data_IF_441139866162
#
_entry.id   IF_441139866162
#
_cell.length_a   1.000
_cell.length_b   1.000
_cell.length_c   1.000
_cell.angle_alpha   90.00
_cell.angle_beta   90.00
_cell.angle_gamma   90.00
#
_symmetry.space_group_name_H-M   'P 1'
#
loop_
_entity.id
_entity.type
_entity.pdbx_description
1 polymer ?
#
# COMPACT_ATOMS: atom_id res chain seq x y z
N UNK A 1 33.43 19.08 26.03
CA UNK A 1 32.93 18.15 26.03
C UNK A 1 31.33 17.91 26.27
N UNK A 2 30.62 17.89 25.41
CA UNK A 2 29.98 16.78 24.19
C UNK A 2 29.65 17.07 23.34
N UNK A 3 30.11 16.85 21.97
CA UNK A 3 29.51 17.06 20.53
C UNK A 3 28.61 15.61 20.62
N UNK A 4 27.48 17.01 20.41
CA UNK A 4 25.78 15.50 19.85
C UNK A 4 25.94 15.66 18.40
N UNK A 5 26.16 14.99 17.75
CA UNK A 5 25.62 14.41 16.06
C UNK A 5 23.98 14.39 15.89
N UNK A 6 22.90 15.01 15.74
CA UNK A 6 21.76 15.21 15.27
C UNK A 6 22.16 14.81 14.04
N UNK A 7 22.37 13.85 13.58
CA UNK A 7 22.30 12.84 11.89
C UNK A 7 20.74 13.70 11.35
N UNK A 8 20.70 14.22 10.53
CA UNK A 8 19.49 14.60 9.86
C UNK A 8 19.28 13.13 8.79
N UNK A 9 18.94 12.26 9.43
CA UNK A 9 18.44 11.24 8.30
C UNK A 9 16.71 11.58 7.95
N UNK A 10 17.20 12.22 6.50
CA UNK A 10 15.81 12.46 5.85
C UNK A 10 14.93 10.97 5.64
N UNK A 11 14.49 10.61 6.43
CA UNK A 11 13.57 9.71 6.33
C UNK A 11 12.50 10.15 4.93
N UNK A 12 12.21 9.54 3.89
CA UNK A 12 11.55 9.49 3.08
C UNK A 12 9.84 9.49 3.63
N UNK A 13 9.52 10.89 3.75
CA UNK A 13 7.95 10.95 4.21
C UNK A 13 7.44 10.34 3.08
N UNK A 14 6.69 9.06 3.12
CA UNK A 14 5.28 8.36 1.96
C UNK A 14 4.23 9.41 2.07
N UNK A 15 4.28 10.31 1.32
CA UNK A 15 2.97 11.19 1.02
C UNK A 15 2.01 11.00 0.60
N UNK A 16 0.83 11.20 1.19
CA UNK A 16 -0.51 11.50 0.68
C UNK A 16 -1.60 11.65 1.78
N UNK A 17 -0.89 13.05 3.10
CA UNK A 17 -1.93 12.85 3.93
C UNK A 17 -3.32 14.40 3.02
N UNK A 18 -3.70 14.08 2.22
CA UNK A 18 -4.84 15.45 1.84
C UNK A 18 -5.69 14.49 1.10
N UNK A 19 -6.40 13.55 1.44
CA UNK A 19 -7.88 13.50 0.78
C UNK A 19 -9.10 14.20 1.64
N UNK A 20 -9.06 15.57 1.52
CA UNK A 20 -10.53 15.93 1.89
C UNK A 20 -11.51 15.68 1.10
N UNK A 21 -12.20 14.60 0.72
CA UNK A 21 -13.35 14.03 0.29
C UNK A 21 -14.30 13.48 0.86
N UNK A 22 -15.62 13.91 0.35
CA UNK A 22 -16.74 14.02 1.05
C UNK A 22 -17.21 12.35 1.14
N UNK A 23 -17.73 12.37 2.82
CA UNK A 23 -17.36 11.32 3.52
C UNK A 23 -18.35 10.03 3.34
N UNK A 24 -19.39 10.10 2.69
CA UNK A 24 -19.98 8.32 2.55
C UNK A 24 -19.98 7.60 1.06
N UNK A 25 -19.66 7.90 -0.03
CA UNK A 25 -19.55 6.93 -1.36
C UNK A 25 -18.28 7.08 -1.28
N UNK A 26 -17.41 7.63 -1.09
CA UNK A 26 -15.63 7.48 -1.16
C UNK A 26 -15.09 6.45 0.02
N UNK A 27 -15.46 6.70 1.30
CA UNK A 27 -15.19 5.73 2.09
C UNK A 27 -14.75 4.53 2.42
N UNK A 28 -15.90 3.59 1.14
CA UNK A 28 -16.45 2.51 0.19
C UNK A 28 -15.03 2.53 -0.34
N UNK A 29 -15.07 3.10 -1.45
CA UNK A 29 -14.07 2.87 -2.42
C UNK A 29 -12.25 3.42 -1.37
N UNK A 30 -12.46 4.07 -0.90
CA UNK A 30 -10.97 4.48 0.07
C UNK A 30 -10.58 2.77 0.53
N UNK A 31 -11.56 2.50 1.13
CA UNK A 31 -11.15 1.50 2.36
C UNK A 31 -10.79 0.18 1.18
N UNK A 32 -11.45 -0.37 -0.09
CA UNK A 32 -11.13 -1.29 -1.25
C UNK A 32 -9.55 -0.56 -1.55
N UNK A 33 -9.32 1.03 -2.36
CA UNK A 33 -8.42 1.54 -2.59
C UNK A 33 -6.81 1.74 -1.64
N UNK A 34 -7.32 1.37 -0.67
CA UNK A 34 -6.41 1.06 0.50
C UNK A 34 -5.88 -0.57 0.96
N UNK A 35 -6.93 -1.16 0.83
CA UNK A 35 -6.73 -2.85 0.82
C UNK A 35 -5.92 -3.43 -0.37
N UNK A 36 -6.12 -2.46 -1.73
CA UNK A 36 -5.74 -2.64 -3.04
C UNK A 36 -4.14 -2.50 -3.04
N UNK A 37 -3.82 -1.25 -2.20
CA UNK A 37 -2.49 -0.63 -2.30
C UNK A 37 -1.50 -1.13 -1.11
N UNK A 38 -2.20 -1.71 -0.02
CA UNK A 38 -1.57 -2.96 1.42
C UNK A 38 -0.65 -3.98 0.21
N UNK A 39 -2.03 -4.98 -0.76
CA UNK A 39 -1.96 -5.68 -1.13
C UNK A 39 -0.81 -5.41 -2.48
N UNK A 40 -0.56 -4.65 -2.58
CA UNK A 40 0.48 -4.11 -4.11
C UNK A 40 1.79 -4.11 -3.20
N UNK A 41 1.83 -3.28 -2.31
CA UNK A 41 3.39 -2.67 -1.16
C UNK A 41 3.66 -4.77 -1.20
N UNK A 42 3.19 -5.54 -0.42
CA UNK A 42 3.10 -6.75 -0.05
C UNK A 42 3.60 -7.38 -1.33
N UNK A 43 2.91 -7.60 -2.45
CA UNK A 43 3.72 -8.39 -3.81
C UNK A 43 5.28 -7.50 -4.28
N UNK A 44 5.05 -6.21 -4.02
CA UNK A 44 6.62 -5.12 -4.44
C UNK A 44 7.53 -5.80 -3.89
N UNK A 45 7.16 -6.05 -2.49
CA UNK A 45 8.52 -6.33 -1.30
C UNK A 45 8.64 -7.87 -1.68
N UNK A 46 7.82 -8.49 -1.54
CA UNK A 46 7.88 -10.41 -1.59
C UNK A 46 8.89 -10.38 -3.43
N UNK A 47 8.42 -9.84 -4.09
CA UNK A 47 8.99 -9.23 -5.85
C UNK A 47 10.71 -8.97 -5.61
N UNK A 48 10.61 -8.40 -4.41
CA UNK A 48 12.22 -7.60 -4.57
C UNK A 48 12.94 -8.49 -3.73
N UNK A 49 12.15 -9.39 -2.61
CA UNK A 49 13.01 -10.55 -2.50
C UNK A 49 14.25 -11.66 -3.02
N UNK A 50 15.35 -11.42 -3.09
CA UNK A 50 16.02 -12.55 -4.41
C UNK A 50 15.75 -13.44 -4.58
N UNK A 51 14.89 -14.15 -3.08
CA UNK A 51 13.85 -15.73 -3.27
C UNK A 51 12.69 -15.49 -2.92
N UNK A 52 11.94 -15.31 -4.46
CA UNK A 52 10.48 -14.77 -4.27
C UNK A 52 9.54 -15.69 -4.28
N UNK A 53 8.72 -15.80 -3.17
CA UNK A 53 8.09 -17.13 -2.96
C UNK A 53 6.73 -16.82 -3.75
N UNK A 54 6.66 -17.48 -5.13
CA UNK A 54 5.95 -17.98 -5.66
C UNK A 54 4.70 -17.79 -5.72
N UNK A 55 4.14 -18.75 -4.57
CA UNK A 55 2.89 -19.22 -3.96
C UNK A 55 2.43 -17.97 -3.43
N UNK A 56 3.12 -17.22 -2.74
CA UNK A 56 2.71 -16.20 -1.94
C UNK A 56 2.11 -14.98 -2.90
N UNK A 57 3.22 -14.73 -3.63
CA UNK A 57 2.92 -13.80 -4.75
C UNK A 57 1.83 -14.10 -5.76
N UNK A 58 1.48 -14.98 -6.10
CA UNK A 58 0.88 -16.00 -6.56
C UNK A 58 -0.95 -15.87 -6.25
N UNK A 59 -0.87 -15.98 -4.88
CA UNK A 59 -1.75 -15.79 -3.93
C UNK A 59 -2.18 -14.12 -3.91
N UNK A 60 -1.15 -13.89 -3.66
CA UNK A 60 -1.45 -12.04 -3.19
C UNK A 60 -2.14 -11.35 -4.74
N UNK A 61 -1.45 -11.72 -5.86
CA UNK A 61 -2.06 -11.67 -7.27
C UNK A 61 -3.36 -11.94 -7.28
N UNK A 62 -4.18 -12.74 -6.85
CA UNK A 62 -5.57 -13.25 -6.85
C UNK A 62 -6.07 -12.53 -5.90
N UNK A 63 -5.62 -12.14 -4.54
CA UNK A 63 -6.50 -11.32 -3.89
C UNK A 63 -6.37 -10.12 -4.29
N UNK A 64 -5.45 -9.33 -4.59
CA UNK A 64 -5.54 -7.92 -5.89
C UNK A 64 -6.66 -8.04 -6.54
N UNK A 65 -6.65 -9.02 -7.66
CA UNK A 65 -7.43 -9.15 -8.80
C UNK A 65 -9.24 -8.83 -8.09
N UNK A 66 -9.17 -9.60 -6.89
CA UNK A 66 -10.47 -10.48 -6.63
C UNK A 66 -11.10 -8.28 -5.99
N UNK A 67 -9.74 -8.01 -5.38
CA UNK A 67 -10.44 -6.15 -3.99
C UNK A 67 -10.34 -5.21 -5.37
N UNK A 68 -9.57 -5.45 -7.20
CA UNK A 68 -9.86 -4.40 -8.02
C UNK A 68 -11.49 -4.94 -8.50
N UNK A 69 -11.96 -6.29 -8.74
CA UNK A 69 -13.20 -6.50 -9.14
C UNK A 69 -14.05 -5.99 -8.36
N UNK A 70 -13.94 -5.81 -6.89
CA UNK A 70 -15.24 -5.44 -5.96
C UNK A 70 -14.92 -3.81 -6.02
N UNK A 71 -13.87 -2.94 -6.30
CA UNK A 71 -13.81 -1.69 -6.67
C UNK A 71 -14.29 -1.21 -8.19
N UNK A 72 -14.64 -2.16 -9.24
CA UNK A 72 -14.67 -1.94 -9.99
C UNK A 72 -16.73 -2.35 -10.51
N UNK A 73 -16.83 -3.66 -9.49
CA UNK A 73 -18.25 -3.92 -9.10
C UNK A 73 -18.91 -2.32 -8.10
N UNK A 74 -18.26 -1.64 -7.60
CA UNK A 74 -18.62 -0.62 -6.13
C UNK A 74 -18.69 0.66 -7.27
N UNK A 75 -18.45 0.72 -8.20
CA UNK A 75 -18.89 1.66 -9.56
C UNK A 75 -19.45 1.83 -10.86
#
# INVERSE_FOLDING_TARGET
MATFPAIGVLLPIPVNLTKEVPVMQTAHLSALEAKHAVLDRRIAEEEHRPMPDTFLVADLKKQKLRVKEEIALAH
#
